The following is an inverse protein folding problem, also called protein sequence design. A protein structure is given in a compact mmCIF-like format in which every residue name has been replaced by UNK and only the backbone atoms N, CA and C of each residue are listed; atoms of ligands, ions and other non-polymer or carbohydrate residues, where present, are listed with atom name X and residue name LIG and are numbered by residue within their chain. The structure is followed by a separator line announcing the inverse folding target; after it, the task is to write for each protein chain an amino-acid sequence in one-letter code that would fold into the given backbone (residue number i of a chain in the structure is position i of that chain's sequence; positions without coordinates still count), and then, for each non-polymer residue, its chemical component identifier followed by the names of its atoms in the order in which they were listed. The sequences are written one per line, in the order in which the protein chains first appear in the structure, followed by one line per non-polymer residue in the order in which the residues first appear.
data_IF_351465836245
#
_entry.id   IF_351465836245
#
_cell.length_a   1.000
_cell.length_b   1.000
_cell.length_c   1.000
_cell.angle_alpha   90.00
_cell.angle_beta   90.00
_cell.angle_gamma   90.00
#
_symmetry.space_group_name_H-M   'P 1'
#
loop_
_entity.id
_entity.type
_entity.pdbx_description
1 polymer ?
#
# COMPACT_ATOMS: atom_id res chain seq x y z
N UNK A 1 -20.11 27.57 24.24
CA UNK A 1 -19.78 26.60 24.11
C UNK A 1 -18.25 25.87 23.81
N UNK A 2 -17.43 25.67 24.34
CA UNK A 2 -16.03 25.47 23.89
C UNK A 2 -15.57 24.06 24.18
N UNK A 3 -15.23 23.75 23.07
CA UNK A 3 -14.74 22.32 22.54
C UNK A 3 -13.55 22.33 21.82
N UNK A 4 -12.61 21.21 22.84
CA UNK A 4 -11.28 20.98 22.75
C UNK A 4 -11.06 19.34 21.72
N UNK A 5 -10.65 19.29 21.20
CA UNK A 5 -10.55 17.46 20.49
C UNK A 5 -9.23 17.67 20.21
N UNK A 6 -8.79 16.20 20.97
CA UNK A 6 -7.32 15.35 20.64
C UNK A 6 -7.21 14.12 20.54
N UNK A 7 -6.86 13.47 19.32
CA UNK A 7 -6.32 12.46 19.04
C UNK A 7 -5.00 11.86 19.60
N UNK A 8 -4.84 10.67 20.37
CA UNK A 8 -3.39 10.24 20.90
C UNK A 8 -3.44 9.46 20.00
N UNK A 9 -2.18 9.84 19.28
CA UNK A 9 -1.54 8.45 19.10
C UNK A 9 0.07 8.58 18.95
N UNK A 10 0.25 7.36 19.56
CA UNK A 10 1.91 6.89 19.93
C UNK A 10 2.84 7.17 18.62
N UNK A 11 2.82 7.51 17.13
CA UNK A 11 2.87 7.30 16.03
C UNK A 11 3.28 9.20 16.06
N UNK A 12 4.60 9.56 16.21
CA UNK A 12 4.68 10.93 15.85
C UNK A 12 6.38 11.16 14.98
N UNK A 13 5.74 11.06 13.93
CA UNK A 13 7.29 11.61 12.79
C UNK A 13 8.10 9.94 12.34
N UNK A 14 8.85 10.06 11.57
CA UNK A 14 9.52 8.64 11.40
C UNK A 14 10.28 8.43 13.03
N UNK A 15 10.31 6.91 13.22
CA UNK A 15 10.36 6.75 13.79
C UNK A 15 10.93 7.16 15.71
N UNK A 16 9.96 8.25 16.15
CA UNK A 16 9.34 8.77 17.17
C UNK A 16 8.20 8.53 17.59
N UNK A 17 8.35 8.76 18.86
CA UNK A 17 7.13 8.88 19.62
C UNK A 17 6.84 10.11 20.65
N UNK A 18 5.59 10.18 21.25
CA UNK A 18 5.57 11.08 21.92
C UNK A 18 5.13 10.84 22.86
N UNK A 19 5.41 11.51 24.36
CA UNK A 19 4.72 11.13 25.59
C UNK A 19 3.02 10.58 25.91
N UNK A 20 3.00 9.70 26.27
CA UNK A 20 1.05 9.59 26.20
C UNK A 20 -0.08 10.11 27.47
N UNK A 21 0.61 11.55 27.40
CA UNK A 21 0.28 12.36 28.30
C UNK A 21 -0.52 13.76 27.20
N UNK A 22 -2.03 13.87 27.18
CA UNK A 22 -2.56 14.95 26.84
C UNK A 22 -3.13 16.49 27.63
N UNK A 23 -2.82 17.07 27.38
CA UNK A 23 -2.61 18.36 27.96
C UNK A 23 -3.42 19.89 27.45
N UNK A 24 -4.73 19.43 28.48
CA UNK A 24 -5.85 20.28 27.39
C UNK A 24 -5.62 22.10 28.15
N UNK A 25 -5.29 23.57 27.36
CA UNK A 25 -5.29 24.36 27.88
C UNK A 25 -6.44 24.73 28.40
N UNK A 26 -6.61 25.35 29.61
CA UNK A 26 -8.18 25.65 29.72
C UNK A 26 -8.59 27.72 30.34
N UNK A 27 -7.28 27.99 30.10
CA UNK A 27 -7.38 29.03 30.41
C UNK A 27 -8.12 29.63 31.36
N UNK A 28 -8.40 30.47 31.78
CA UNK A 28 -9.04 30.95 33.33
C UNK A 28 -10.21 29.74 33.98
N UNK A 29 -10.52 28.82 32.70
CA UNK A 29 -11.62 28.13 33.25
C UNK A 29 -11.20 27.70 34.90
N UNK A 30 -12.19 27.10 35.48
CA UNK A 30 -11.84 26.14 37.15
C UNK A 30 -12.03 24.78 36.44
N UNK A 31 -13.39 24.53 35.62
CA UNK A 31 -13.52 23.33 35.53
C UNK A 31 -13.81 22.57 34.54
N UNK A 32 -14.57 21.98 33.80
CA UNK A 32 -14.61 21.57 32.35
C UNK A 32 -15.98 20.76 32.91
N UNK A 33 -16.91 20.96 31.78
CA UNK A 33 -18.51 20.56 32.22
C UNK A 33 -18.53 18.88 31.60
N UNK A 34 -17.63 18.76 30.59
CA UNK A 34 -17.57 17.28 30.58
C UNK A 34 -16.34 16.62 29.42
N UNK A 35 -15.65 15.58 29.97
CA UNK A 35 -14.20 14.99 29.61
C UNK A 35 -14.87 13.48 29.04
N UNK A 36 -14.78 13.40 27.99
CA UNK A 36 -15.32 12.33 26.99
C UNK A 36 -14.10 11.23 26.25
N UNK A 37 -13.59 10.79 26.67
CA UNK A 37 -12.44 9.15 26.23
C UNK A 37 -13.18 8.37 25.05
N UNK A 38 -12.68 8.13 23.75
CA UNK A 38 -13.29 7.64 23.46
C UNK A 38 -12.03 6.55 23.20
N UNK A 39 -12.27 4.91 23.56
CA UNK A 39 -11.05 4.09 23.16
C UNK A 39 -10.78 3.63 21.77
N UNK A 40 -9.71 2.42 21.72
CA UNK A 40 -9.96 2.14 20.42
C UNK A 40 -10.76 1.43 20.31
N UNK A 41 -11.50 0.46 21.17
CA UNK A 41 -12.16 -0.65 21.08
C UNK A 41 -13.99 0.34 21.21
N UNK A 42 -14.13 1.33 20.50
CA UNK A 42 -15.58 2.26 20.37
C UNK A 42 -15.63 2.32 22.14
N UNK A 43 -15.56 2.18 23.23
CA UNK A 43 -16.18 2.76 24.27
C UNK A 43 -15.59 3.63 24.57
N UNK A 44 -16.51 4.17 25.30
CA UNK A 44 -16.49 5.67 25.99
C UNK A 44 -16.44 5.89 27.30
N UNK A 45 -15.34 6.64 28.08
CA UNK A 45 -15.63 6.83 29.17
C UNK A 45 -15.71 8.53 29.64
N UNK A 46 -17.12 8.84 30.14
CA UNK A 46 -17.70 10.14 30.52
C UNK A 46 -17.29 10.31 31.80
N UNK A 47 -16.61 11.91 31.75
CA UNK A 47 -16.16 12.54 33.16
C UNK A 47 -17.13 13.79 33.30
N UNK A 48 -17.95 14.03 34.21
CA UNK A 48 -18.31 14.99 34.01
C UNK A 48 -17.84 16.04 35.73
N UNK A 49 -18.24 17.89 35.34
CA UNK A 49 -17.23 18.32 36.43
C UNK A 49 -15.94 18.26 36.13
N UNK A 50 -15.53 18.11 35.95
CA UNK A 50 -13.91 17.52 35.88
C UNK A 50 -12.84 19.09 36.24
N UNK A 51 -12.55 19.07 37.29
CA UNK A 51 -11.72 20.41 38.00
C UNK A 51 -10.58 20.64 37.14
N UNK A 52 -9.70 21.79 36.82
CA UNK A 52 -8.62 22.35 36.14
C UNK A 52 -7.52 22.16 37.10
N UNK A 53 -6.47 22.34 36.82
CA UNK A 53 -5.17 22.04 36.76
C UNK A 53 -4.99 20.75 38.43
N UNK A 54 -4.88 19.55 37.28
CA UNK A 54 -4.86 18.40 37.72
C UNK A 54 -4.28 17.69 36.49
N UNK A 55 -3.28 16.57 37.19
CA UNK A 55 -3.27 15.11 36.37
C UNK A 55 -4.14 14.23 36.52
N UNK A 56 -5.19 13.79 35.49
CA UNK A 56 -6.09 12.91 35.96
C UNK A 56 -5.55 11.59 34.98
N UNK A 57 -6.05 10.83 35.60
CA UNK A 57 -5.82 9.31 35.16
C UNK A 57 -7.41 8.41 34.39
N UNK A 58 -7.56 8.68 33.32
CA UNK A 58 -8.77 7.97 33.13
C UNK A 58 -8.12 6.13 32.65
N UNK A 59 -9.20 5.00 33.38
CA UNK A 59 -8.71 3.82 33.10
C UNK A 59 -10.20 3.65 32.31
N UNK A 60 -10.03 2.56 31.00
CA UNK A 60 -10.56 2.15 29.92
C UNK A 60 -11.68 0.95 30.89
N UNK A 61 -11.21 0.47 32.06
CA UNK A 61 -12.04 -0.10 32.39
C UNK A 61 -13.60 0.02 32.84
N UNK A 62 -13.47 1.40 33.01
CA UNK A 62 -14.89 1.89 33.50
C UNK A 62 -15.72 2.63 32.20
N UNK A 63 -15.38 1.82 31.10
CA UNK A 63 -15.66 2.57 29.67
C UNK A 63 -17.11 1.78 29.44
N UNK A 64 -17.70 2.40 28.91
CA UNK A 64 -19.41 2.05 28.35
C UNK A 64 -18.90 1.79 26.97
N UNK A 65 -20.32 0.98 26.20
CA UNK A 65 -20.25 0.62 24.76
C UNK A 65 -20.93 1.91 23.78
N UNK A 66 -20.47 2.40 23.77
CA UNK A 66 -20.82 3.70 22.76
C UNK A 66 -20.82 3.47 21.26
N UNK A 67 -22.93 3.15 21.16
CA UNK A 67 -23.32 2.89 19.81
C UNK A 67 -23.54 4.62 19.54
N UNK A 68 -22.37 4.96 18.72
CA UNK A 68 -22.57 6.05 17.89
C UNK A 68 -23.68 5.40 16.38
N UNK A 69 -24.84 6.41 16.72
CA UNK A 69 -25.66 6.54 15.78
C UNK A 69 -24.75 7.58 14.32
N UNK A 70 -23.62 6.59 13.52
CA UNK A 70 -23.65 7.02 12.49
C UNK A 70 -24.83 7.09 11.66
N UNK A 71 -25.23 8.60 11.32
CA UNK A 71 -25.61 8.46 9.96
C UNK A 71 -25.00 7.29 9.13
N UNK A 72 -25.75 6.29 8.33
CA UNK A 72 -24.65 5.51 7.24
C UNK A 72 -24.27 6.74 6.27
N UNK A 73 -22.63 6.52 6.60
CA UNK A 73 -22.26 7.39 5.59
C UNK A 73 -22.37 6.77 4.55
N UNK A 74 -23.05 7.83 3.33
CA UNK A 74 -23.14 7.10 2.35
C UNK A 74 -21.95 6.74 1.54
N UNK A 75 -21.41 5.16 1.26
CA UNK A 75 -20.14 4.84 0.69
C UNK A 75 -19.75 5.47 -0.68
N UNK A 76 -18.55 5.95 -0.77
CA UNK A 76 -18.40 6.63 -2.30
C UNK A 76 -18.01 4.68 -3.16
N UNK A 77 -17.38 3.96 -1.75
CA UNK A 77 -17.15 2.60 -2.32
C UNK A 77 -18.15 1.68 -1.92
N UNK A 78 -18.05 0.48 -2.47
CA UNK A 78 -19.29 -0.78 -2.99
C UNK A 78 -17.84 -1.97 -2.83
N UNK A 79 -18.26 -2.76 -1.88
CA UNK A 79 -17.16 -4.03 -2.63
C UNK A 79 -17.80 -5.05 -3.28
N UNK A 80 -17.69 -5.13 -4.39
CA UNK A 80 -18.42 -6.10 -5.51
C UNK A 80 -17.79 -7.47 -5.09
N UNK A 81 -17.83 -8.71 -5.40
CA UNK A 81 -17.04 -9.96 -5.62
C UNK A 81 -16.78 -9.53 -6.63
N UNK A 82 -15.43 -9.83 -6.92
CA UNK A 82 -14.51 -9.77 -8.26
C UNK A 82 -14.19 -11.25 -8.82
N UNK A 83 -14.56 -11.12 -10.16
CA UNK A 83 -14.08 -12.97 -10.14
C UNK A 83 -12.61 -13.07 -10.64
N UNK A 84 -11.35 -12.27 -10.64
CA UNK A 84 -10.11 -12.30 -10.31
C UNK A 84 -9.76 -12.94 -9.12
N UNK A 85 -9.15 -14.70 -10.33
CA UNK A 85 -8.92 -15.20 -9.13
C UNK A 85 -7.43 -15.57 -9.21
N UNK A 86 -6.56 -14.46 -8.36
CA UNK A 86 -5.27 -14.08 -8.09
C UNK A 86 -5.21 -14.19 -6.56
N UNK A 87 -3.89 -15.07 -6.53
CA UNK A 87 -3.70 -14.78 -5.12
C UNK A 87 -1.67 -14.76 -4.89
N UNK A 88 -1.44 -13.64 -4.84
CA UNK A 88 -0.58 -13.04 -4.35
C UNK A 88 0.46 -14.20 -3.64
N UNK A 89 1.74 -14.43 -3.69
CA UNK A 89 2.62 -15.57 -3.36
C UNK A 89 4.06 -15.09 -3.11
N UNK A 90 4.40 -14.69 -2.03
CA UNK A 90 5.40 -14.47 -1.69
C UNK A 90 6.75 -15.78 -1.38
N UNK A 91 7.83 -15.48 -1.52
CA UNK A 91 8.86 -16.47 -1.64
C UNK A 91 9.21 -16.25 -0.41
N UNK A 92 9.69 -17.14 0.39
CA UNK A 92 10.84 -16.77 1.94
C UNK A 92 12.16 -16.41 1.77
N UNK A 93 12.19 -15.53 1.93
CA UNK A 93 13.48 -14.73 2.46
C UNK A 93 13.65 -14.34 4.07
N UNK A 94 14.61 -14.26 4.35
CA UNK A 94 14.85 -13.27 6.05
C UNK A 94 16.08 -12.40 5.74
N UNK A 95 15.54 -11.24 5.32
CA UNK A 95 16.83 -9.73 4.98
C UNK A 95 17.57 -9.66 6.10
N UNK A 96 17.27 -9.50 7.72
CA UNK A 96 17.89 -9.47 8.83
C UNK A 96 18.61 -10.81 8.79
N UNK A 97 18.82 -11.50 8.04
CA UNK A 97 20.16 -12.74 8.11
C UNK A 97 21.22 -11.92 7.40
N UNK A 98 21.23 -11.05 6.52
CA UNK A 98 22.21 -10.59 5.96
C UNK A 98 22.21 -8.86 6.20
N UNK A 99 21.22 -8.11 6.52
CA UNK A 99 21.42 -6.77 7.00
C UNK A 99 20.46 -6.27 8.33
N UNK A 100 20.94 -7.07 9.48
CA UNK A 100 20.18 -7.15 10.80
C UNK A 100 19.71 -5.30 11.30
N UNK A 101 20.17 -4.33 10.56
CA UNK A 101 19.55 -3.29 11.06
C UNK A 101 18.33 -2.32 10.26
N UNK A 102 18.11 -3.50 9.18
CA UNK A 102 17.23 -3.02 8.35
C UNK A 102 15.85 -2.53 9.03
N UNK A 103 15.08 -1.51 9.17
CA UNK A 103 14.06 -0.94 9.68
C UNK A 103 12.87 -2.09 9.11
N UNK A 104 12.45 -2.65 7.98
CA UNK A 104 11.65 -3.48 7.60
C UNK A 104 12.28 -4.40 6.70
N UNK A 105 11.79 -5.33 6.12
CA UNK A 105 12.03 -6.44 4.93
C UNK A 105 12.16 -5.38 3.94
N UNK A 106 13.20 -5.68 3.11
CA UNK A 106 12.87 -5.30 1.46
C UNK A 106 12.72 -6.43 0.60
N UNK A 107 12.85 -7.47 0.68
CA UNK A 107 12.44 -8.52 -0.35
C UNK A 107 10.80 -8.83 -0.47
N UNK A 108 9.66 -8.27 0.20
CA UNK A 108 8.66 -8.75 0.40
C UNK A 108 7.89 -7.12 0.02
N UNK A 109 8.31 -6.58 -0.76
CA UNK A 109 7.59 -4.97 -1.58
C UNK A 109 6.26 -5.11 -2.72
N UNK A 110 6.27 -6.26 -3.06
CA UNK A 110 5.47 -6.27 -3.83
C UNK A 110 3.85 -6.66 -3.54
N UNK A 111 3.10 -7.66 -4.46
CA UNK A 111 3.48 -7.12 -5.62
C UNK A 111 3.03 -5.90 -6.16
N UNK A 112 4.27 -5.57 -7.61
CA UNK A 112 3.89 -4.20 -8.36
C UNK A 112 2.48 -4.39 -9.15
N UNK A 113 1.79 -3.34 -9.06
CA UNK A 113 0.55 -3.18 -10.15
C UNK A 113 0.62 -1.91 -10.56
N UNK A 114 -0.14 -2.48 -12.08
CA UNK A 114 -0.02 -1.32 -13.35
C UNK A 114 -1.48 -1.25 -14.15
N UNK A 115 -1.82 -0.01 -14.47
CA UNK A 115 -3.38 -0.32 -14.93
C UNK A 115 -3.59 0.99 -16.27
N UNK A 116 -3.83 0.39 -17.27
CA UNK A 116 -3.84 0.96 -18.56
C UNK A 116 -4.78 0.09 -19.45
N UNK A 117 -5.11 0.89 -20.77
CA UNK A 117 -5.81 0.08 -21.87
C UNK A 117 -4.48 -0.16 -23.02
N UNK A 118 -3.96 -1.25 -22.73
CA UNK A 118 -3.11 -2.14 -22.92
C UNK A 118 -3.46 -2.96 -24.91
N UNK A 119 -5.06 -2.56 -25.02
CA UNK A 119 -5.24 -2.82 -26.51
C UNK A 119 -5.78 -2.34 -27.17
N UNK A 120 -6.22 -1.50 -26.89
CA UNK A 120 -6.94 -0.41 -27.39
C UNK A 120 -8.29 -0.19 -27.68
N UNK A 121 -8.97 -0.75 -26.66
CA UNK A 121 -10.48 -1.20 -26.47
C UNK A 121 -10.97 0.09 -25.57
N UNK A 122 -10.62 0.58 -24.93
CA UNK A 122 -10.76 1.50 -23.69
C UNK A 122 -11.31 0.78 -22.66
N UNK A 123 -11.14 -0.16 -22.12
CA UNK A 123 -11.03 -0.97 -20.79
C UNK A 123 -9.89 -0.91 -20.00
N UNK A 124 -10.06 -1.04 -19.18
CA UNK A 124 -8.76 -0.77 -18.15
C UNK A 124 -7.87 -2.09 -17.52
N UNK A 125 -7.19 -2.50 -18.41
CA UNK A 125 -6.13 -3.46 -18.40
C UNK A 125 -5.40 -3.68 -16.65
N UNK A 126 -4.89 -4.78 -16.59
CA UNK A 126 -4.32 -5.10 -14.90
C UNK A 126 -3.24 -5.79 -15.19
N UNK A 127 -2.14 -5.32 -15.03
CA UNK A 127 -0.74 -5.94 -15.01
C UNK A 127 -0.61 -5.55 -13.00
N UNK A 128 -0.01 -7.39 -12.95
CA UNK A 128 0.66 -7.65 -11.75
C UNK A 128 1.11 -8.76 -12.00
N UNK A 129 2.67 -7.36 -10.77
CA UNK A 129 3.86 -8.09 -11.12
C UNK A 129 3.86 -9.69 -9.85
N UNK A 130 5.12 -10.11 -9.56
CA UNK A 130 5.47 -11.01 -9.21
C UNK A 130 6.73 -11.25 -7.96
N UNK A 131 6.80 -12.35 -7.01
CA UNK A 131 7.70 -12.10 -6.45
C UNK A 131 8.68 -13.21 -7.13
N UNK A 132 9.85 -13.02 -6.61
CA UNK A 132 11.28 -14.02 -7.09
C UNK A 132 10.45 -15.84 -7.32
N UNK A 133 10.98 -15.97 -8.18
CA UNK A 133 10.74 -17.42 -8.71
C UNK A 133 8.87 -17.40 -8.98
N UNK A 134 8.13 -16.81 -9.12
CA UNK A 134 6.96 -16.74 -9.60
C UNK A 134 7.28 -16.16 -11.27
N UNK A 135 5.61 -16.09 -11.67
CA UNK A 135 5.31 -15.78 -13.20
C UNK A 135 4.26 -14.21 -12.81
N UNK A 136 4.70 -13.38 -13.49
CA UNK A 136 3.80 -11.79 -13.53
C UNK A 136 2.55 -12.02 -14.22
N UNK A 137 1.66 -11.24 -14.60
CA UNK A 137 0.27 -11.67 -15.01
C UNK A 137 0.20 -10.11 -15.58
N UNK A 138 -1.05 -10.60 -16.53
CA UNK A 138 -1.46 -9.31 -17.31
C UNK A 138 -2.77 -9.83 -17.41
N UNK A 139 -3.75 -9.16 -16.73
CA UNK A 139 -5.27 -9.69 -17.04
C UNK A 139 -5.65 -8.36 -18.27
N UNK A 140 -6.37 -8.80 -18.70
CA UNK A 140 -6.90 -8.15 -19.73
C UNK A 140 -8.74 -8.17 -19.17
N UNK A 141 -9.07 -6.96 -19.20
CA UNK A 141 -10.77 -6.88 -19.15
C UNK A 141 -11.34 -7.02 -20.42
N UNK A 142 -12.76 -7.48 -20.22
CA UNK A 142 -14.11 -7.62 -21.20
C UNK A 142 -15.03 -6.85 -21.14
N UNK A 143 -15.64 -7.12 -22.08
CA UNK A 143 -16.98 -5.73 -21.93
C UNK A 143 -17.72 -5.95 -20.87
N UNK A 144 -18.22 -7.53 -20.27
CA UNK A 144 -18.37 -7.85 -19.11
C UNK A 144 -17.80 -7.08 -17.63
N UNK A 145 -16.50 -6.67 -17.94
CA UNK A 145 -16.24 -5.97 -16.49
C UNK A 145 -15.33 -7.25 -15.87
N UNK A 146 -14.84 -8.02 -16.44
CA UNK A 146 -14.28 -9.60 -15.97
C UNK A 146 -12.53 -8.95 -16.64
N UNK A 147 -11.67 -9.60 -15.53
CA UNK A 147 -10.15 -9.34 -16.02
C UNK A 147 -10.01 -11.30 -15.95
N UNK A 148 -9.32 -11.33 -17.47
CA UNK A 148 -8.97 -12.52 -17.90
C UNK A 148 -7.55 -12.56 -17.94
N UNK A 149 -6.90 -13.88 -17.31
CA UNK A 149 -5.49 -13.89 -17.78
C UNK A 149 -5.39 -13.83 -19.25
N UNK A 150 -4.33 -12.56 -19.98
CA UNK A 150 -3.67 -13.31 -20.83
C UNK A 150 -3.00 -14.18 -20.89
N UNK A 151 -2.56 -14.89 -22.35
CA UNK A 151 -1.98 -15.88 -22.54
C UNK A 151 -0.80 -15.59 -23.17
N UNK A 152 -0.32 -14.58 -22.73
CA UNK A 152 1.33 -14.12 -23.31
C UNK A 152 2.07 -14.76 -21.85
N UNK A 153 3.28 -15.13 -22.54
CA UNK A 153 3.91 -15.95 -21.61
C UNK A 153 5.59 -14.62 -21.78
N UNK A 154 5.67 -13.54 -22.02
CA UNK A 154 6.69 -13.54 -22.40
C UNK A 154 7.79 -12.87 -20.38
N UNK A 155 6.83 -12.45 -19.96
CA UNK A 155 7.17 -12.76 -18.34
C UNK A 155 7.82 -14.08 -17.75
N UNK A 156 7.68 -15.04 -18.55
CA UNK A 156 8.10 -16.56 -18.08
C UNK A 156 9.79 -16.41 -18.06
N UNK A 157 10.40 -15.91 -18.92
CA UNK A 157 11.98 -15.83 -19.12
C UNK A 157 12.44 -15.18 -17.20
N UNK A 158 11.41 -13.90 -17.04
CA UNK A 158 11.94 -13.16 -16.23
C UNK A 158 11.59 -13.38 -14.39
N UNK A 159 10.93 -14.48 -14.49
CA UNK A 159 10.54 -15.03 -13.16
C UNK A 159 11.14 -14.92 -11.54
N UNK A 160 12.55 -15.07 -12.27
CA UNK A 160 13.67 -14.95 -11.20
C UNK A 160 14.10 -13.75 -10.40
N UNK A 161 13.10 -12.39 -11.38
CA UNK A 161 13.31 -11.47 -11.03
C UNK A 161 11.87 -10.82 -10.14
N UNK A 162 12.18 -9.78 -9.21
CA UNK A 162 11.05 -9.53 -8.32
C UNK A 162 10.62 -8.01 -8.78
N UNK A 163 9.32 -8.05 -8.69
CA UNK A 163 8.20 -6.93 -9.31
C UNK A 163 8.21 -6.31 -8.12
N UNK A 164 8.33 -5.07 -7.70
CA UNK A 164 8.37 -4.41 -6.84
C UNK A 164 7.43 -2.86 -7.00
N UNK A 165 7.70 -2.56 -8.16
CA UNK A 165 6.80 -1.53 -9.07
C UNK A 165 6.17 -1.60 -10.63
N UNK A 166 5.40 -0.92 -10.89
CA UNK A 166 5.32 -1.24 -12.56
C UNK A 166 4.23 0.13 -13.29
N UNK A 167 4.72 0.55 -14.36
CA UNK A 167 4.07 1.94 -14.96
C UNK A 167 3.91 1.60 -16.03
N UNK A 168 2.79 1.77 -16.76
CA UNK A 168 2.01 1.83 -18.17
C UNK A 168 2.69 3.40 -18.59
N UNK A 169 3.25 3.64 -19.77
CA UNK A 169 3.44 4.76 -20.51
C UNK A 169 3.73 4.12 -21.65
N UNK A 170 3.72 5.40 -22.67
CA UNK A 170 4.18 5.45 -24.15
C UNK A 170 5.60 6.06 -24.36
N UNK A 171 6.47 4.79 -24.15
CA UNK A 171 8.36 4.91 -24.21
C UNK A 171 8.69 4.97 -25.48
N UNK A 172 7.94 4.60 -26.60
CA UNK A 172 8.98 4.87 -28.18
C UNK A 172 7.87 6.14 -28.83
N UNK A 173 6.68 6.20 -28.23
CA UNK A 173 5.85 7.61 -29.08
C UNK A 173 5.22 6.96 -29.75
N UNK A 174 4.78 5.61 -30.17
CA UNK A 174 3.83 5.26 -31.11
C UNK A 174 2.22 5.35 -30.99
N UNK A 175 2.18 5.85 -29.38
CA UNK A 175 0.33 5.70 -28.83
C UNK A 175 -0.02 5.00 -28.47
N UNK A 176 0.65 3.76 -27.90
CA UNK A 176 0.11 2.91 -26.84
C UNK A 176 1.14 2.79 -25.79
N UNK A 177 0.74 1.75 -24.85
CA UNK A 177 0.78 1.85 -23.45
C UNK A 177 1.89 0.67 -23.33
N UNK A 178 3.36 1.17 -23.09
CA UNK A 178 4.46 0.26 -22.81
C UNK A 178 4.54 0.05 -21.61
N UNK A 179 5.22 -0.96 -20.97
CA UNK A 179 4.94 -1.52 -19.57
C UNK A 179 6.84 -1.26 -18.78
N UNK A 180 6.77 -0.25 -17.84
CA UNK A 180 8.22 -0.45 -17.08
C UNK A 180 7.91 -0.79 -15.97
N UNK A 181 8.90 -2.36 -15.52
CA UNK A 181 8.82 -2.78 -14.66
C UNK A 181 10.39 -2.29 -13.83
N UNK A 182 9.79 -1.88 -12.09
CA UNK A 182 11.12 -1.87 -11.42
C UNK A 182 11.55 -3.13 -10.64
N UNK A 183 13.23 -3.47 -10.81
CA UNK A 183 13.03 -4.75 -10.58
C UNK A 183 13.63 -4.48 -8.77
N UNK A 184 13.42 -5.25 -7.67
CA UNK A 184 13.94 -4.92 -6.33
C UNK A 184 13.91 -6.46 -5.89
N UNK A 185 13.91 -6.41 -4.64
CA UNK A 185 14.17 -7.44 -3.31
C UNK A 185 15.49 -7.07 -2.41
N UNK A 186 16.05 -7.84 -1.66
CA UNK A 186 17.00 -8.21 -1.32
C UNK A 186 18.04 -9.24 -1.24
N UNK A 187 17.30 -10.47 -1.92
CA UNK A 187 18.02 -11.90 -2.49
C UNK A 187 19.11 -12.15 -2.71
N UNK A 188 19.42 -11.29 -3.73
CA UNK A 188 20.58 -11.64 -4.72
C UNK A 188 22.03 -10.94 -4.07
N UNK A 189 22.95 -11.11 -4.92
CA UNK A 189 24.17 -10.51 -4.20
C UNK A 189 24.46 -8.82 -4.89
N UNK A 190 25.26 -7.94 -3.74
CA UNK A 190 25.10 -6.84 -4.44
C UNK A 190 25.70 -6.79 -6.42
N UNK A 191 24.78 -5.37 -7.01
CA UNK A 191 25.14 -5.91 -8.36
C UNK A 191 24.95 -6.93 -9.34
N UNK A 192 24.07 -7.93 -8.67
CA UNK A 192 23.07 -9.05 -9.92
C UNK A 192 22.46 -8.33 -10.78
N UNK A 193 22.26 -8.86 -11.88
CA UNK A 193 21.63 -8.50 -13.27
C UNK A 193 20.13 -8.63 -13.06
N UNK A 194 19.74 -9.29 -11.76
CA UNK A 194 18.16 -9.48 -11.27
C UNK A 194 17.68 -8.35 -10.60
N UNK A 195 18.49 -7.40 -10.57
CA UNK A 195 18.28 -5.92 -10.20
C UNK A 195 18.00 -4.56 -11.23
N UNK A 196 18.00 -5.41 -12.57
CA UNK A 196 18.12 -4.23 -13.55
C UNK A 196 16.64 -4.29 -13.86
N UNK A 197 16.31 -2.88 -14.09
CA UNK A 197 14.54 -2.92 -14.63
C UNK A 197 14.46 -3.10 -16.32
N UNK A 198 13.49 -3.06 -16.01
CA UNK A 198 13.30 -4.18 -17.93
C UNK A 198 11.34 -2.99 -18.47
N UNK A 199 11.97 -3.00 -19.88
CA UNK A 199 10.89 -1.98 -20.52
C UNK A 199 10.17 -3.40 -21.48
N UNK A 200 9.19 -3.49 -21.44
CA UNK A 200 8.39 -4.36 -22.32
C UNK A 200 7.44 -3.21 -23.42
N UNK A 201 8.16 -3.38 -24.80
CA UNK A 201 7.28 -2.57 -25.88
C UNK A 201 5.94 -3.31 -26.10
N UNK A 202 5.41 -2.69 -26.00
CA UNK A 202 3.62 -3.32 -26.44
C UNK A 202 3.64 -3.05 -28.40
N UNK A 203 2.55 -3.57 -29.02
CA UNK A 203 2.00 -3.52 -30.31
C UNK A 203 0.54 -2.90 -30.83
N UNK A 204 -0.08 -1.98 -29.17
CA UNK A 204 -1.05 -1.50 -29.45
C UNK A 204 -2.53 -2.95 -29.23
N UNK A 205 -1.75 -4.10 -29.08
CA UNK A 205 -2.67 -5.06 -28.94
C UNK A 205 -2.64 -6.00 -27.63
N UNK A 206 -2.09 -5.59 -26.90
CA UNK A 206 -1.15 -5.83 -25.31
C UNK A 206 -0.52 -7.06 -25.91
N UNK A 207 0.41 -7.54 -26.96
CA UNK A 207 1.15 -8.18 -26.79
C UNK A 207 2.53 -7.24 -26.76
N UNK A 208 3.74 -7.89 -25.73
CA UNK A 208 4.72 -7.14 -25.24
C UNK A 208 5.87 -7.85 -25.50
N UNK A 209 7.30 -7.13 -25.88
CA UNK A 209 7.89 -7.58 -26.63
C UNK A 209 9.40 -7.00 -25.61
N UNK A 210 10.05 -7.82 -24.57
CA UNK A 210 10.95 -7.11 -23.71
C UNK A 210 12.55 -6.74 -24.60
N UNK A 211 12.92 -5.17 -24.27
CA UNK A 211 14.03 -4.36 -24.68
C UNK A 211 14.91 -4.54 -23.79
N UNK A 212 16.17 -4.72 -24.02
CA UNK A 212 17.29 -4.89 -22.77
C UNK A 212 18.02 -3.56 -22.58
N UNK A 213 18.25 -3.14 -24.11
CA UNK A 213 19.02 -1.79 -24.47
C UNK A 213 18.41 -0.77 -24.29
N UNK A 214 17.63 -0.83 -23.70
CA UNK A 214 16.46 1.01 -23.48
C UNK A 214 16.84 1.35 -22.55
N UNK A 215 17.04 0.84 -21.25
CA UNK A 215 17.51 1.60 -20.09
C UNK A 215 19.16 1.66 -19.61
N UNK A 216 19.62 2.25 -19.05
CA UNK A 216 21.23 2.06 -18.54
C UNK A 216 21.03 0.64 -17.50
N UNK A 217 22.36 0.45 -17.48
CA UNK A 217 22.94 -0.81 -16.51
C UNK A 217 22.52 -0.37 -15.09
N UNK A 218 21.91 -0.21 -14.32
CA UNK A 218 21.72 0.42 -13.33
C UNK A 218 21.28 -1.15 -12.12
N UNK A 219 22.62 -1.54 -11.64
CA UNK A 219 22.50 -3.06 -10.99
C UNK A 219 21.48 -2.82 -8.98
N UNK A 220 21.06 -1.76 -8.85
CA UNK A 220 20.39 -1.34 -7.19
C UNK A 220 18.91 -1.96 -7.50
N UNK A 221 18.85 -2.08 -6.53
CA UNK A 221 17.34 -2.62 -6.03
C UNK A 221 16.69 -1.01 -5.59
N UNK A 222 15.37 -1.33 -6.85
CA UNK A 222 14.36 -0.54 -6.53
C UNK A 222 13.98 -0.62 -5.21
N UNK A 223 13.39 0.37 -4.32
CA UNK A 223 12.90 -0.14 -2.81
C UNK A 223 12.46 1.95 -3.14
#
# INVERSE_FOLDING_TARGET
NKIQLFESSNVRGIYSTSENIIHFGLSDYKKVDSLIVTWPNSRQTKLFDVKANQLLKVNSNNSKNYNSKSNPKELFFEEIPTKINYTHIENYFDDYEKQVLLPHKLSQLGPALAVADVNGDNLDDVYIGSASGKVSKLLIQNNQGELLESEIKTWDSHKVLEDIDAVFLDFDNDGDNDLYVVSGGNEFSPNSSTYLDRIYINDGKGNFEFKRNLLPDVYESGS
#
